data_IF_556306692143
#
_entry.id   IF_556306692143
#
_cell.length_a   1.000
_cell.length_b   1.000
_cell.length_c   1.000
_cell.angle_alpha   90.00
_cell.angle_beta   90.00
_cell.angle_gamma   90.00
#
_symmetry.space_group_name_H-M   'P 1'
#
loop_
_entity.id
_entity.type
_entity.pdbx_description
1 polymer ?
#
# COMPACT_ATOMS: atom_id res chain seq x y z
N UNK A 1 26.04 -13.47 -4.46
CA UNK A 1 26.68 -12.04 -3.58
C UNK A 1 25.83 -11.79 -2.14
N UNK A 2 26.51 -11.29 -1.16
CA UNK A 2 26.09 -10.84 -0.01
C UNK A 2 24.96 -9.71 -0.21
N UNK A 3 24.01 -9.98 0.17
CA UNK A 3 23.11 -8.72 0.45
C UNK A 3 23.25 -7.60 1.10
N UNK A 4 24.02 -6.62 0.36
CA UNK A 4 24.67 -4.95 1.12
C UNK A 4 23.32 -4.81 1.71
N UNK A 5 22.94 -4.74 3.21
CA UNK A 5 21.90 -4.50 4.03
C UNK A 5 22.42 -2.98 4.46
N UNK A 6 22.26 -1.94 3.48
CA UNK A 6 22.42 -0.37 3.37
C UNK A 6 21.83 -0.15 5.47
N UNK A 7 22.87 0.79 5.98
CA UNK A 7 21.98 0.91 7.08
C UNK A 7 21.36 2.40 7.21
N UNK A 8 20.61 2.47 5.94
CA UNK A 8 19.27 3.44 5.93
C UNK A 8 18.13 2.53 5.37
N UNK A 9 17.19 1.81 7.05
CA UNK A 9 16.22 0.97 6.58
C UNK A 9 15.21 1.60 5.86
N UNK A 10 15.02 2.99 5.67
CA UNK A 10 14.08 3.78 4.87
C UNK A 10 14.30 3.75 3.58
N UNK A 11 15.34 3.86 3.08
CA UNK A 11 16.25 3.99 1.92
C UNK A 11 15.98 2.43 1.11
N UNK A 12 15.95 1.10 1.87
CA UNK A 12 15.52 0.28 1.48
C UNK A 12 14.00 0.24 1.48
N UNK A 13 13.14 0.52 1.87
CA UNK A 13 11.89 0.32 2.06
C UNK A 13 11.22 1.20 0.95
N UNK A 14 12.28 2.94 0.27
CA UNK A 14 11.82 2.66 -0.67
C UNK A 14 12.33 2.93 -1.79
N UNK A 15 13.24 1.97 -1.94
CA UNK A 15 13.52 1.22 -2.94
C UNK A 15 12.66 -0.09 -3.63
N UNK A 16 12.82 -1.05 -2.44
CA UNK A 16 11.34 -1.71 -2.71
C UNK A 16 10.00 -1.70 -3.07
N UNK A 17 9.81 -0.38 -2.25
CA UNK A 17 8.48 -0.08 -2.80
C UNK A 17 8.17 0.56 -4.33
N UNK A 18 9.69 1.15 -4.34
CA UNK A 18 9.98 1.72 -6.16
C UNK A 18 9.45 0.59 -7.15
N UNK A 19 10.53 -0.51 -6.73
CA UNK A 19 10.71 -1.84 -7.54
C UNK A 19 9.06 -2.41 -7.89
N UNK A 20 8.75 -2.93 -6.56
CA UNK A 20 6.97 -2.91 -6.52
C UNK A 20 6.36 -1.89 -7.80
N UNK A 21 6.03 -0.98 -7.83
CA UNK A 21 5.70 -0.27 -8.53
C UNK A 21 5.93 0.15 -9.81
N UNK A 22 7.20 -0.28 -10.50
CA UNK A 22 7.90 -0.24 -11.37
C UNK A 22 7.27 -1.98 -12.22
N UNK A 23 6.63 -2.71 -11.21
CA UNK A 23 5.86 -3.48 -12.08
C UNK A 23 4.24 -3.42 -12.08
N UNK A 24 3.71 -2.18 -12.33
CA UNK A 24 2.73 -2.09 -12.93
C UNK A 24 3.10 -0.47 -13.64
N UNK A 25 1.74 -0.51 -15.07
CA UNK A 25 1.56 0.96 -15.43
C UNK A 25 2.56 2.08 -15.11
N UNK A 26 2.82 2.76 -16.01
CA UNK A 26 3.45 4.35 -15.86
C UNK A 26 2.22 4.54 -15.16
N UNK A 27 1.10 4.74 -15.40
CA UNK A 27 -0.08 5.36 -15.47
C UNK A 27 -1.01 4.86 -14.04
N UNK A 28 -0.34 3.68 -13.63
CA UNK A 28 -1.36 3.40 -12.05
C UNK A 28 -0.59 3.38 -11.19
N UNK A 29 -1.73 3.59 -9.96
CA UNK A 29 -0.89 4.04 -8.77
C UNK A 29 -1.08 3.05 -7.63
N UNK A 30 -0.72 1.82 -8.00
CA UNK A 30 -0.71 0.84 -7.36
C UNK A 30 -1.29 0.80 -5.88
N UNK A 31 -0.27 1.97 -4.99
CA UNK A 31 -0.35 1.83 -3.94
C UNK A 31 -1.34 3.02 -3.63
N UNK A 32 -2.36 2.61 -2.58
CA UNK A 32 -3.65 3.39 -2.31
C UNK A 32 -3.34 4.36 -0.88
N UNK A 33 -2.84 3.34 0.15
CA UNK A 33 -2.32 3.85 1.35
C UNK A 33 -1.46 3.34 2.10
N UNK A 34 -0.54 3.77 3.12
CA UNK A 34 0.39 3.08 3.55
C UNK A 34 0.19 3.38 5.40
N UNK A 35 0.66 2.05 5.75
CA UNK A 35 0.67 1.29 7.38
C UNK A 35 2.05 0.95 7.52
N UNK A 36 2.48 2.07 8.78
CA UNK A 36 4.26 1.72 9.13
C UNK A 36 4.15 2.01 10.81
N UNK A 37 5.09 2.00 11.33
CA UNK A 37 5.28 1.74 12.74
C UNK A 37 6.35 2.72 13.40
N UNK A 38 6.67 3.54 11.86
CA UNK A 38 8.16 4.42 11.94
C UNK A 38 7.86 5.92 11.83
N UNK A 39 7.93 6.66 12.17
CA UNK A 39 8.02 8.04 11.42
C UNK A 39 9.13 7.85 9.82
N UNK A 40 10.10 6.76 10.18
CA UNK A 40 11.03 6.86 8.36
C UNK A 40 10.10 6.39 7.35
N UNK A 41 8.65 5.29 8.09
CA UNK A 41 7.67 4.96 6.97
C UNK A 41 6.74 5.65 6.36
N UNK A 42 7.12 7.55 6.98
CA UNK A 42 6.13 8.35 6.76
C UNK A 42 6.66 8.45 5.27
N UNK A 43 7.76 8.61 5.51
CA UNK A 43 8.93 9.29 4.05
C UNK A 43 8.80 7.84 2.98
N UNK A 44 8.98 7.37 3.52
CA UNK A 44 8.91 5.97 2.16
C UNK A 44 7.54 6.16 1.74
N UNK A 45 6.30 6.00 2.28
CA UNK A 45 5.45 5.87 1.38
C UNK A 45 5.15 7.53 0.56
N UNK A 46 5.55 8.76 1.54
CA UNK A 46 5.52 9.92 0.49
C UNK A 46 6.57 9.82 -1.06
N UNK A 47 7.28 8.91 -0.99
CA UNK A 47 8.52 8.86 -2.02
C UNK A 47 7.74 8.37 -2.93
N UNK A 48 7.03 7.01 -2.76
CA UNK A 48 6.52 6.56 -3.69
C UNK A 48 5.02 6.92 -4.27
N UNK A 49 4.52 8.08 -3.92
CA UNK A 49 3.76 8.99 -4.11
C UNK A 49 2.24 8.58 -3.30
N UNK A 50 2.35 8.12 -2.21
CA UNK A 50 0.96 7.90 -1.64
C UNK A 50 0.75 9.24 -0.41
N UNK A 51 -0.55 10.11 -0.85
CA UNK A 51 -0.70 11.00 -0.25
C UNK A 51 -0.37 10.95 1.88
N UNK A 52 -0.31 12.13 1.99
CA UNK A 52 0.01 11.92 3.57
C UNK A 52 -1.46 12.10 4.46
N UNK A 53 -2.35 11.71 3.41
CA UNK A 53 -3.75 11.71 4.10
C UNK A 53 -4.42 10.32 4.42
N UNK A 54 -3.69 9.31 3.77
CA UNK A 54 -3.55 8.23 3.24
C UNK A 54 -2.39 7.40 4.31
N UNK A 55 -1.35 8.25 4.82
CA UNK A 55 -0.23 7.46 5.69
C UNK A 55 -0.89 7.55 7.12
N UNK A 56 -0.82 6.26 7.47
CA UNK A 56 -0.71 5.83 9.45
C UNK A 56 0.33 5.48 9.66
N UNK A 57 0.87 6.03 10.71
CA UNK A 57 1.92 5.46 11.75
C UNK A 57 1.00 5.01 13.05
N UNK A 58 1.43 3.46 13.04
CA UNK A 58 0.73 3.24 14.11
C UNK A 58 1.93 2.83 15.61
N UNK A 59 1.22 3.43 16.52
CA UNK A 59 2.33 2.96 18.16
C UNK A 59 2.34 2.09 18.55
N UNK A 60 3.67 1.66 19.31
CA UNK A 60 3.04 0.15 20.06
C UNK A 60 1.77 0.01 20.84
N UNK A 61 1.57 1.44 21.56
CA UNK A 61 0.07 1.46 22.42
C UNK A 61 -0.91 1.18 21.54
N UNK A 62 -0.91 1.44 20.18
CA UNK A 62 -2.55 0.77 19.09
C UNK A 62 -2.95 2.13 18.84
N UNK A 63 -2.26 3.31 19.05
CA UNK A 63 -2.77 4.93 18.51
C UNK A 63 -1.88 5.38 17.27
N UNK A 64 -3.16 5.61 16.91
CA UNK A 64 -2.56 5.54 15.43
C UNK A 64 -2.60 7.29 14.88
N UNK A 65 -1.11 7.97 14.22
CA UNK A 65 -0.54 9.05 13.64
C UNK A 65 -1.15 9.50 12.05
N UNK A 66 -1.87 10.19 11.63
CA UNK A 66 -2.03 11.24 10.48
C UNK A 66 -1.87 12.47 10.19
N UNK A 67 -0.91 12.78 9.32
CA UNK A 67 -0.09 13.63 8.80
C UNK A 67 0.43 14.61 10.01
N UNK A 68 1.62 13.85 11.08
CA UNK A 68 1.90 14.54 12.10
C UNK A 68 1.43 14.99 13.18
N UNK A 69 -0.62 14.86 13.13
CA UNK A 69 -1.55 15.57 13.92
C UNK A 69 -1.55 13.99 14.77
N UNK A 70 -1.25 14.20 15.66
CA UNK A 70 -1.87 12.77 16.60
C UNK A 70 -3.49 13.04 16.59
N UNK A 71 -4.09 12.28 15.52
CA UNK A 71 -4.94 12.16 15.47
C UNK A 71 -5.71 11.21 16.46
N UNK A 72 -5.72 11.20 17.70
CA UNK A 72 -5.92 10.02 18.90
C UNK A 72 -6.80 9.44 18.93
N UNK A 73 -6.74 8.71 17.49
CA UNK A 73 -8.12 8.06 17.07
C UNK A 73 -7.25 6.26 17.21
N UNK A 74 -7.52 5.54 17.94
CA UNK A 74 -7.69 4.36 17.89
C UNK A 74 -7.78 3.41 16.78
N UNK A 75 -7.03 2.39 16.48
CA UNK A 75 -7.59 1.62 15.26
C UNK A 75 -8.30 1.12 14.78
N UNK A 76 -9.65 0.86 16.16
CA UNK A 76 -11.22 0.97 16.13
C UNK A 76 -11.78 2.46 15.55
N UNK A 77 -11.14 3.46 16.10
CA UNK A 77 -11.80 4.39 15.03
C UNK A 77 -11.20 4.85 13.65
N UNK A 78 -9.99 4.33 13.47
CA UNK A 78 -9.70 3.93 12.48
C UNK A 78 -10.87 2.73 11.39
N UNK A 79 -11.14 1.68 11.53
CA UNK A 79 -12.31 0.90 11.39
C UNK A 79 -13.51 1.18 11.10
N UNK A 80 -14.13 2.31 12.21
CA UNK A 80 -15.49 3.00 11.75
C UNK A 80 -15.35 3.99 11.02
N UNK A 81 -13.97 3.98 10.59
CA UNK A 81 -13.65 5.40 9.10
C UNK A 81 -13.49 4.27 7.70
N UNK A 82 -13.80 3.53 7.94
CA UNK A 82 -13.11 2.09 6.67
C UNK A 82 -13.80 2.47 5.67
N UNK A 83 -15.19 2.48 5.84
CA UNK A 83 -15.99 2.89 4.45
C UNK A 83 -15.80 4.00 3.83
N UNK A 84 -15.39 4.92 4.67
CA UNK A 84 -14.93 6.22 4.20
C UNK A 84 -13.82 6.38 3.09
N UNK A 85 -12.72 6.01 4.03
CA UNK A 85 -11.21 5.76 3.48
C UNK A 85 -11.08 4.62 2.52
N UNK A 86 -11.73 3.50 2.71
CA UNK A 86 -11.73 3.03 1.79
C UNK A 86 -12.93 2.03 1.05
N UNK A 87 -13.66 3.11 0.21
CA UNK A 87 -14.96 2.62 0.13
C UNK A 87 -15.09 1.16 -0.59
N UNK A 88 -15.85 0.67 -0.93
CA UNK A 88 -16.03 -0.97 -1.64
C UNK A 88 -16.27 -0.04 -3.37
N UNK A 89 -14.94 -0.61 -3.68
CA UNK A 89 -14.77 -0.60 -5.19
C UNK A 89 -16.67 -0.88 -6.32
N UNK A 90 -16.81 -0.24 -6.50
CA UNK A 90 -18.48 0.01 -6.89
C UNK A 90 -18.13 -0.60 -8.51
N UNK A 91 -17.60 -0.80 -9.00
CA UNK A 91 -16.99 -2.16 -10.34
C UNK A 91 -16.47 -3.32 -9.95
N UNK A 92 -17.43 -4.49 -10.42
CA UNK A 92 -16.63 -5.76 -10.30
C UNK A 92 -15.51 -5.43 -10.82
N UNK A 93 -14.49 -5.94 -10.12
CA UNK A 93 -13.13 -6.35 -9.87
C UNK A 93 -12.61 -6.49 -11.29
N UNK A 94 -12.03 -5.48 -12.26
CA UNK A 94 -11.98 -5.87 -13.36
C UNK A 94 -10.99 -6.91 -13.72
N UNK A 95 -11.46 -7.54 -15.08
CA UNK A 95 -11.77 -9.20 -15.03
C UNK A 95 -10.28 -9.30 -14.71
N UNK A 96 -10.19 -10.08 -13.89
CA UNK A 96 -8.50 -10.46 -13.31
C UNK A 96 -8.29 -11.21 -13.78
N UNK A 97 -6.95 -11.24 -15.37
CA UNK A 97 -6.82 -11.57 -16.12
C UNK A 97 -5.72 -13.12 -15.41
N UNK A 98 -5.17 -12.18 -14.65
CA UNK A 98 -3.98 -12.76 -13.64
C UNK A 98 -3.96 -13.23 -12.26
N UNK A 99 -5.62 -13.66 -11.81
CA UNK A 99 -5.80 -14.80 -10.95
C UNK A 99 -5.93 -16.29 -10.95
N UNK A 100 -5.55 -16.96 -10.37
CA UNK A 100 -5.17 -18.56 -10.41
C UNK A 100 -6.17 -18.84 -11.10
N UNK A 101 -7.41 -18.69 -11.21
CA UNK A 101 -8.95 -19.09 -11.94
C UNK A 101 -8.86 -18.82 -13.21
N UNK A 102 -8.39 -17.60 -13.88
CA UNK A 102 -8.15 -17.01 -15.01
C UNK A 102 -6.97 -17.51 -16.02
N UNK A 103 -5.77 -17.21 -14.85
CA UNK A 103 -4.23 -17.24 -16.22
C UNK A 103 -4.14 -18.65 -16.09
N UNK A 104 -4.66 -19.85 -15.65
CA UNK A 104 -4.32 -21.21 -16.52
C UNK A 104 -5.41 -21.71 -17.05
N UNK A 105 -6.50 -21.05 -17.91
CA UNK A 105 -7.48 -21.39 -18.55
C UNK A 105 -7.07 -21.60 -19.85
N UNK A 106 -6.64 -22.36 -20.68
CA UNK A 106 -6.90 -22.88 -21.77
C UNK A 106 -7.64 -22.09 -22.69
N UNK A 107 -7.52 -21.64 -23.48
CA UNK A 107 -8.59 -20.94 -24.61
C UNK A 107 -8.98 -22.11 -24.81
N UNK A 108 -10.37 -21.61 -25.31
CA UNK A 108 -11.36 -22.82 -25.58
C UNK A 108 -11.24 -22.88 -27.41
N UNK A 109 -10.89 -23.91 -27.96
CA UNK A 109 -10.76 -23.95 -29.22
C UNK A 109 -12.00 -23.44 -29.92
N UNK A 110 -11.40 -22.78 -30.84
CA UNK A 110 -12.67 -22.23 -32.06
C UNK A 110 -13.26 -23.55 -32.91
N UNK A 111 -14.41 -23.58 -32.46
CA UNK A 111 -15.38 -24.38 -33.34
C UNK A 111 -15.45 -24.30 -34.74
#
# INVERSE_FOLDING_TARGET
CFAVIRRAPHEFKISCLADIKALFPPDSHPFYAGFGNRDTDELSYLKVGIPMGKIFIINPKGEVAVNRRVNTKSYMSLHALVNRVFPPLSSPPEQEDYNTWNYWKMPVADI
#
